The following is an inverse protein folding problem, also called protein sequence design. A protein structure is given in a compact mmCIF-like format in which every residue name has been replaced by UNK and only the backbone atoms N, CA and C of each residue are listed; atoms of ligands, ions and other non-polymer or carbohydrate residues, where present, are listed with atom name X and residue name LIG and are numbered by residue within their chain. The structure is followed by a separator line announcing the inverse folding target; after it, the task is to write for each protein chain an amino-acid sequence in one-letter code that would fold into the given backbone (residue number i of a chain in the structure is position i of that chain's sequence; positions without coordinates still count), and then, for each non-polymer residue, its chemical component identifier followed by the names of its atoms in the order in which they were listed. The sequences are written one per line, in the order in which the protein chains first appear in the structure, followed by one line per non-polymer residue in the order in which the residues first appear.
data_IF_488575764393
#
_entry.id   IF_488575764393
#
_cell.length_a   1.000
_cell.length_b   1.000
_cell.length_c   1.000
_cell.angle_alpha   90.00
_cell.angle_beta   90.00
_cell.angle_gamma   90.00
#
_symmetry.space_group_name_H-M   'P 1'
#
loop_
_entity.id
_entity.type
_entity.pdbx_description
1 polymer ?
#
# COMPACT_ATOMS: atom_id res chain seq x y z
N UNK A 1 -63.44 -4.56 35.03
CA UNK A 1 -62.44 -4.05 35.90
C UNK A 1 -60.87 -4.69 35.36
N UNK A 2 -60.25 -4.26 33.86
CA UNK A 2 -58.74 -4.57 33.93
C UNK A 2 -58.18 -2.90 33.81
N UNK A 3 -57.48 -2.55 34.25
CA UNK A 3 -56.23 -1.66 34.45
C UNK A 3 -55.68 -1.84 33.04
N UNK A 4 -55.18 -0.80 32.49
CA UNK A 4 -53.94 -1.32 31.30
C UNK A 4 -52.61 -0.63 32.06
N UNK A 5 -51.94 -0.44 32.50
CA UNK A 5 -50.48 -0.16 32.67
C UNK A 5 -49.69 0.04 31.70
N UNK A 6 -49.61 1.14 31.38
CA UNK A 6 -48.59 1.86 30.60
C UNK A 6 -47.07 2.07 30.72
N UNK A 7 -46.70 1.07 30.74
CA UNK A 7 -44.91 1.04 30.99
C UNK A 7 -44.11 2.59 30.06
N UNK A 8 -44.10 3.12 30.13
CA UNK A 8 -43.28 4.63 29.40
C UNK A 8 -41.53 3.66 29.19
N UNK A 9 -41.09 3.37 28.19
CA UNK A 9 -39.71 2.78 28.35
C UNK A 9 -39.37 4.04 28.35
N UNK A 10 -38.30 4.83 29.20
CA UNK A 10 -37.34 6.27 28.83
C UNK A 10 -36.24 5.67 28.48
N UNK A 11 -36.23 5.71 26.89
CA UNK A 11 -34.47 5.33 26.55
C UNK A 11 -33.42 6.36 27.03
N UNK A 12 -32.91 5.98 27.90
CA UNK A 12 -31.49 6.63 27.97
C UNK A 12 -30.64 6.87 26.94
N UNK A 13 -30.86 7.99 26.31
CA UNK A 13 -29.93 8.71 25.39
C UNK A 13 -28.31 8.78 25.98
N UNK A 14 -28.10 7.47 26.36
CA UNK A 14 -26.58 7.85 26.31
C UNK A 14 -25.74 8.83 25.58
N UNK A 15 -25.85 9.77 26.24
CA UNK A 15 -24.83 10.81 25.33
C UNK A 15 -23.31 10.82 25.79
N UNK A 16 -22.53 10.04 24.75
CA UNK A 16 -21.04 10.09 24.57
C UNK A 16 -20.59 11.51 24.35
N UNK A 17 -20.28 11.84 25.62
CA UNK A 17 -19.51 13.09 25.42
C UNK A 17 -18.17 12.55 24.92
N UNK A 18 -18.00 13.76 23.57
CA UNK A 18 -16.52 13.50 22.88
C UNK A 18 -16.07 13.89 23.63
N UNK A 19 -14.88 13.20 24.66
CA UNK A 19 -13.93 13.47 24.80
C UNK A 19 -12.58 13.53 23.83
N UNK A 20 -12.61 14.79 23.78
CA UNK A 20 -11.49 15.98 22.77
C UNK A 20 -10.62 15.07 22.81
N UNK A 21 -9.34 15.63 21.95
CA UNK A 21 -8.12 14.85 22.11
C UNK A 21 -7.31 15.90 23.16
N UNK A 22 -6.25 14.88 23.48
CA UNK A 22 -5.16 15.13 24.81
C UNK A 22 -3.92 15.21 24.35
N UNK A 23 -3.54 14.44 23.50
CA UNK A 23 -2.50 14.09 23.14
C UNK A 23 -2.48 13.93 21.52
N UNK A 24 -1.16 14.24 20.48
CA UNK A 24 -1.26 14.24 18.87
C UNK A 24 -1.41 12.40 18.50
N UNK A 25 -1.07 11.77 19.65
CA UNK A 25 -1.75 9.85 19.52
C UNK A 25 -2.93 9.94 19.69
N UNK A 26 -3.77 11.03 19.97
CA UNK A 26 -5.25 10.85 19.73
C UNK A 26 -5.75 11.28 18.43
N UNK A 27 -5.09 11.96 17.72
CA UNK A 27 -4.67 12.94 16.55
C UNK A 27 -4.35 11.51 15.54
N UNK A 28 -3.83 10.77 15.77
CA UNK A 28 -3.34 9.63 15.00
C UNK A 28 -1.50 10.10 14.57
N UNK A 29 -1.11 10.69 15.19
CA UNK A 29 -0.14 11.52 14.45
C UNK A 29 -0.04 12.21 13.15
N UNK A 30 -0.83 12.08 12.70
CA UNK A 30 -1.40 12.37 11.56
C UNK A 30 -1.85 14.28 11.37
N UNK A 31 -2.22 14.44 13.14
CA UNK A 31 -2.50 16.05 13.18
C UNK A 31 -1.66 16.24 14.73
N UNK A 32 -1.92 17.68 14.73
CA UNK A 32 -1.70 18.42 16.52
C UNK A 32 -3.26 18.12 17.06
N UNK A 33 -2.80 17.69 18.98
CA UNK A 33 -3.60 17.80 19.45
C UNK A 33 -3.78 19.57 19.56
N UNK A 34 -5.16 20.28 19.77
CA UNK A 34 -5.22 21.56 20.19
C UNK A 34 -5.47 21.98 21.91
N UNK A 35 -4.66 22.13 22.25
CA UNK A 35 -4.70 22.63 23.70
C UNK A 35 -5.63 23.46 24.21
N UNK A 36 -6.75 24.51 23.27
CA UNK A 36 -7.51 25.10 23.54
C UNK A 36 -8.82 25.12 23.34
N UNK A 37 -9.28 24.26 22.27
CA UNK A 37 -10.33 23.18 21.84
C UNK A 37 -10.50 22.01 21.90
N UNK A 38 -9.39 21.17 22.52
CA UNK A 38 -9.17 19.83 22.37
C UNK A 38 -9.94 18.95 21.16
N UNK A 39 -9.27 20.02 19.80
CA UNK A 39 -9.77 19.13 18.46
C UNK A 39 -8.36 19.09 17.83
N UNK A 40 -8.86 18.05 17.09
CA UNK A 40 -7.60 17.07 16.39
C UNK A 40 -7.41 18.14 14.95
N UNK A 41 -5.98 18.83 14.96
CA UNK A 41 -5.83 20.01 13.45
C UNK A 41 -4.56 18.67 12.84
N UNK A 42 -5.65 18.19 11.86
CA UNK A 42 -4.84 17.37 10.69
C UNK A 42 -3.85 17.97 9.34
N UNK A 43 -3.09 17.31 9.49
CA UNK A 43 -2.07 17.69 8.28
C UNK A 43 -2.84 17.49 7.29
N UNK A 44 -1.88 18.38 6.05
CA UNK A 44 -2.54 18.12 4.68
C UNK A 44 -2.92 16.98 4.03
N UNK A 45 -3.62 16.51 3.60
CA UNK A 45 -4.39 15.06 3.30
C UNK A 45 -5.42 14.11 4.22
N UNK A 46 -5.16 14.32 5.39
CA UNK A 46 -5.70 13.78 6.13
C UNK A 46 -6.92 14.41 6.69
N UNK A 47 -7.96 13.38 7.46
CA UNK A 47 -9.21 14.26 7.86
C UNK A 47 -10.00 13.37 8.65
N UNK A 48 -10.90 13.60 9.38
CA UNK A 48 -11.32 12.95 10.86
C UNK A 48 -11.15 13.67 11.96
N UNK A 49 -11.73 13.68 12.88
CA UNK A 49 -12.00 13.75 14.30
C UNK A 49 -10.86 13.75 14.87
N UNK A 50 -9.88 12.91 14.73
CA UNK A 50 -8.52 11.88 14.64
C UNK A 50 -7.51 12.20 13.58
N UNK A 51 -7.87 12.40 12.33
CA UNK A 51 -6.39 12.28 11.71
C UNK A 51 -6.62 10.91 10.84
N UNK A 52 -7.33 10.06 11.34
CA UNK A 52 -7.02 8.39 10.85
C UNK A 52 -7.46 8.22 9.54
N UNK A 53 -8.24 8.70 8.64
CA UNK A 53 -8.20 8.94 7.26
C UNK A 53 -7.54 9.52 6.14
N UNK A 54 -7.68 9.11 5.17
CA UNK A 54 -6.84 9.71 3.96
C UNK A 54 -8.45 10.81 3.38
N UNK A 55 -7.92 12.05 3.17
CA UNK A 55 -8.47 12.96 2.08
C UNK A 55 -8.41 12.55 0.77
N UNK A 56 -9.30 11.46 0.54
CA UNK A 56 -8.98 10.98 -1.16
C UNK A 56 -10.53 12.03 -1.76
N UNK A 57 -9.56 12.51 -2.90
CA UNK A 57 -10.12 13.55 -3.84
C UNK A 57 -10.36 12.24 -5.07
N UNK A 58 -11.36 12.43 -5.99
CA UNK A 58 -12.08 12.10 -7.03
C UNK A 58 -11.09 11.26 -7.98
N UNK A 59 -10.71 10.10 -8.48
CA UNK A 59 -9.63 9.84 -9.25
C UNK A 59 -10.26 10.04 -10.48
N UNK A 60 -9.36 9.95 -11.33
CA UNK A 60 -9.65 10.76 -12.90
C UNK A 60 -10.08 9.16 -13.32
N UNK A 61 -10.88 8.68 -14.87
CA UNK A 61 -11.19 7.34 -14.98
C UNK A 61 -10.26 7.03 -16.49
N UNK A 62 -9.83 5.75 -15.66
CA UNK A 62 -9.33 4.99 -17.22
C UNK A 62 -7.44 6.53 -16.88
N UNK A 63 -7.24 6.34 -15.97
CA UNK A 63 -5.55 6.56 -15.86
C UNK A 63 -5.37 5.57 -14.65
N UNK A 64 -3.88 5.65 -13.61
CA UNK A 64 -3.16 4.35 -13.47
C UNK A 64 -2.77 3.77 -14.64
N UNK A 65 -2.92 1.97 -14.29
CA UNK A 65 -2.18 1.26 -15.45
C UNK A 65 -3.52 0.47 -15.64
N UNK A 66 -4.22 0.69 -16.71
CA UNK A 66 -5.84 0.18 -16.56
C UNK A 66 -5.11 -0.71 -18.12
N UNK A 67 -4.70 -2.09 -18.30
CA UNK A 67 -4.74 -2.07 -19.27
C UNK A 67 -5.24 -3.66 -19.47
N UNK A 68 -5.90 -3.94 -18.55
CA UNK A 68 -6.40 -5.10 -18.24
C UNK A 68 -7.79 -5.76 -19.58
N UNK A 69 -8.23 -5.15 -20.21
CA UNK A 69 -9.29 -5.38 -21.22
C UNK A 69 -8.63 -5.34 -22.59
N UNK A 70 -6.94 -5.04 -22.78
CA UNK A 70 -6.34 -4.98 -24.12
C UNK A 70 -6.45 -6.73 -24.42
N UNK A 71 -6.88 -6.70 -26.28
CA UNK A 71 -7.02 -8.31 -26.68
C UNK A 71 -5.63 -8.95 -26.05
N UNK A 72 -5.98 -10.38 -26.04
CA UNK A 72 -4.90 -11.15 -25.24
C UNK A 72 -4.10 -11.48 -26.71
N UNK A 73 -3.18 -11.60 -26.39
CA UNK A 73 -1.80 -12.22 -27.31
C UNK A 73 -1.97 -14.10 -27.87
N UNK A 74 -1.42 -14.55 -28.89
CA UNK A 74 -1.24 -15.69 -29.01
C UNK A 74 -1.20 -16.99 -28.21
N UNK A 75 -0.10 -16.28 -27.20
CA UNK A 75 0.29 -16.97 -26.17
C UNK A 75 -0.25 -16.93 -25.42
N UNK A 76 -1.24 -16.15 -24.66
CA UNK A 76 -2.20 -16.25 -23.50
C UNK A 76 -2.85 -17.23 -23.43
N UNK A 77 -3.00 -17.82 -21.67
CA UNK A 77 -3.69 -19.35 -21.35
C UNK A 77 -4.97 -18.41 -21.46
N UNK A 78 -5.45 -17.29 -21.12
CA UNK A 78 -6.76 -16.65 -21.08
C UNK A 78 -6.53 -15.06 -21.20
N UNK A 79 -7.87 -14.42 -20.86
CA UNK A 79 -7.83 -13.36 -21.56
C UNK A 79 -7.62 -12.00 -20.73
N UNK A 80 -6.71 -12.15 -19.67
CA UNK A 80 -6.06 -10.49 -19.23
C UNK A 80 -4.73 -10.43 -19.37
N UNK A 81 -4.20 -10.49 -20.39
CA UNK A 81 -3.32 -10.48 -20.70
C UNK A 81 -2.01 -9.18 -19.78
N UNK A 82 -2.92 -8.25 -19.23
CA UNK A 82 -2.24 -6.96 -18.82
C UNK A 82 -2.94 -6.43 -17.41
N UNK A 83 -3.64 -7.26 -17.09
CA UNK A 83 -4.03 -7.11 -15.88
C UNK A 83 -2.75 -6.81 -14.39
N UNK A 84 -2.92 -6.29 -13.73
CA UNK A 84 -2.27 -5.56 -12.66
C UNK A 84 -2.25 -5.79 -11.50
N UNK A 85 -1.64 -5.51 -10.61
CA UNK A 85 -1.90 -5.30 -8.78
C UNK A 85 -0.82 -4.32 -8.17
N UNK A 86 -1.32 -3.65 -7.36
CA UNK A 86 -1.02 -2.54 -7.12
C UNK A 86 0.71 -1.70 -7.53
N UNK A 87 1.23 -0.90 -6.51
CA UNK A 87 2.64 -0.70 -7.44
C UNK A 87 3.14 0.81 -6.80
N UNK A 88 4.31 1.21 -7.22
CA UNK A 88 4.66 2.81 -6.96
C UNK A 88 5.12 3.85 -7.88
N UNK A 89 4.46 4.56 -7.30
CA UNK A 89 4.91 5.86 -8.46
C UNK A 89 6.02 6.16 -7.73
N UNK A 90 7.24 6.80 -9.15
CA UNK A 90 8.31 6.82 -8.78
C UNK A 90 8.71 8.08 -9.48
N UNK A 91 9.12 9.60 -9.14
CA UNK A 91 9.55 10.50 -9.62
C UNK A 91 10.63 10.86 -10.40
N UNK A 92 10.93 10.85 -12.07
CA UNK A 92 12.12 10.69 -12.93
C UNK A 92 12.90 11.93 -12.25
N UNK A 93 14.43 11.30 -11.39
CA UNK A 93 14.90 12.53 -11.16
C UNK A 93 15.68 13.50 -11.65
N UNK A 94 15.65 12.78 -13.36
CA UNK A 94 16.43 13.16 -14.55
C UNK A 94 15.90 14.73 -14.99
N UNK A 95 14.33 13.64 -15.11
CA UNK A 95 13.07 14.77 -16.00
C UNK A 95 12.02 14.66 -15.07
N UNK A 96 11.64 15.51 -14.07
CA UNK A 96 10.55 15.51 -13.19
C UNK A 96 9.22 15.45 -13.76
N UNK A 97 8.68 16.17 -15.03
CA UNK A 97 7.52 15.62 -15.64
C UNK A 97 7.44 14.29 -16.43
N UNK A 98 8.20 13.40 -15.39
CA UNK A 98 7.93 11.92 -16.15
C UNK A 98 7.71 11.14 -14.54
N UNK A 99 6.87 10.08 -14.71
CA UNK A 99 6.72 9.43 -13.66
C UNK A 99 6.98 7.92 -14.23
N UNK A 100 7.41 6.97 -13.31
CA UNK A 100 7.52 5.94 -13.30
C UNK A 100 6.90 4.87 -12.27
N UNK A 101 5.81 4.25 -12.41
CA UNK A 101 4.98 3.23 -11.56
C UNK A 101 5.72 1.95 -11.98
N UNK A 102 6.36 1.19 -10.81
CA UNK A 102 6.60 -0.23 -10.60
C UNK A 102 5.62 -0.99 -10.07
N UNK A 103 4.59 -1.41 -11.09
CA UNK A 103 3.61 -2.74 -10.72
C UNK A 103 3.85 -3.84 -11.21
N UNK A 104 2.68 -5.04 -10.81
CA UNK A 104 2.94 -6.27 -11.30
C UNK A 104 2.05 -6.61 -12.32
N UNK A 105 2.69 -7.17 -13.25
CA UNK A 105 1.65 -7.83 -14.67
C UNK A 105 1.65 -9.32 -14.77
N UNK A 106 0.81 -9.73 -14.82
CA UNK A 106 0.35 -11.27 -14.90
C UNK A 106 0.65 -11.69 -16.17
N UNK A 107 1.49 -13.11 -16.51
CA UNK A 107 1.89 -13.29 -17.55
C UNK A 107 0.98 -14.01 -18.14
N UNK A 108 0.70 -14.71 -19.66
CA UNK A 108 -0.17 -15.44 -20.01
C UNK A 108 -1.65 -14.97 -19.83
N UNK A 109 -2.21 -13.97 -19.76
CA UNK A 109 -3.34 -13.23 -19.40
C UNK A 109 -4.19 -13.92 -18.07
N UNK A 110 -3.27 -14.28 -17.14
CA UNK A 110 -3.29 -15.24 -15.85
C UNK A 110 -4.31 -14.73 -14.78
N UNK A 111 -3.78 -13.20 -14.88
CA UNK A 111 -4.77 -12.45 -14.03
C UNK A 111 -4.35 -12.71 -12.49
N UNK A 112 -4.99 -11.66 -11.59
CA UNK A 112 -5.08 -11.99 -10.26
C UNK A 112 -5.23 -13.37 -9.95
N UNK A 113 -5.73 -14.19 -10.30
CA UNK A 113 -6.27 -15.44 -9.50
C UNK A 113 -4.79 -16.72 -10.13
N UNK A 114 -4.51 -16.32 -10.87
CA UNK A 114 -2.71 -17.05 -11.39
C UNK A 114 -1.48 -16.41 -10.66
N UNK A 115 -1.63 -15.14 -9.84
CA UNK A 115 -0.51 -14.19 -9.31
C UNK A 115 1.14 -15.22 -8.96
N UNK A 116 0.79 -15.85 -8.33
CA UNK A 116 1.92 -17.17 -8.17
C UNK A 116 2.28 -18.88 -8.69
N UNK A 117 2.82 -18.51 -10.18
CA UNK A 117 4.28 -17.76 -10.16
C UNK A 117 4.05 -16.67 -11.03
N UNK A 118 2.83 -16.51 -11.65
CA UNK A 118 2.41 -15.69 -13.28
C UNK A 118 2.75 -13.81 -12.72
N UNK A 119 3.12 -14.11 -11.74
CA UNK A 119 3.56 -12.05 -11.81
C UNK A 119 4.87 -12.13 -11.80
N UNK A 120 5.21 -10.92 -12.79
CA UNK A 120 6.51 -10.21 -13.04
C UNK A 120 6.27 -8.75 -13.04
N UNK A 121 7.52 -8.06 -12.50
CA UNK A 121 7.36 -6.89 -12.34
C UNK A 121 7.73 -5.84 -13.76
N UNK A 122 6.57 -4.81 -13.74
CA UNK A 122 7.03 -4.02 -15.05
C UNK A 122 7.38 -2.69 -14.52
N UNK A 123 7.83 -1.98 -15.08
CA UNK A 123 8.55 -0.04 -14.95
C UNK A 123 6.86 -0.04 -15.95
N UNK A 124 6.25 0.93 -15.91
CA UNK A 124 5.47 1.94 -16.61
C UNK A 124 5.72 2.89 -17.03
N UNK A 125 5.45 4.15 -17.63
CA UNK A 125 5.87 5.54 -17.89
C UNK A 125 4.50 6.18 -17.70
N UNK A 126 5.03 7.90 -17.33
CA UNK A 126 3.15 8.86 -17.53
C UNK A 126 4.22 9.74 -17.67
N UNK A 127 4.04 10.32 -18.69
CA UNK A 127 4.41 12.11 -19.39
C UNK A 127 3.12 13.10 -19.23
N UNK A 128 2.12 12.58 -18.54
CA UNK A 128 0.92 13.38 -18.58
C UNK A 128 0.19 13.65 -16.69
N UNK A 129 1.61 13.37 -15.76
CA UNK A 129 1.51 13.52 -14.95
C UNK A 129 1.19 12.11 -13.93
N UNK A 130 1.49 12.68 -12.47
CA UNK A 130 1.40 10.91 -11.31
C UNK A 130 0.08 10.33 -11.55
N UNK A 131 -0.89 10.69 -11.71
CA UNK A 131 -2.10 10.20 -11.73
C UNK A 131 -1.82 9.62 -12.60
N UNK A 132 -1.46 9.59 -13.81
CA UNK A 132 -1.08 8.84 -15.25
C UNK A 132 -2.19 9.04 -16.46
N UNK A 133 -2.79 8.90 -17.76
CA UNK A 133 -2.17 6.88 -18.10
C UNK A 133 -0.83 6.50 -17.58
N UNK A 134 -0.37 5.30 -17.10
CA UNK A 134 0.40 4.46 -17.80
C UNK A 134 0.97 3.82 -18.69
N UNK A 135 1.96 3.92 -19.27
CA UNK A 135 2.16 3.14 -20.50
C UNK A 135 3.47 2.03 -20.05
N UNK A 136 3.42 0.66 -20.88
CA UNK A 136 4.30 0.01 -20.00
C UNK A 136 5.64 0.23 -21.33
N UNK A 137 6.55 0.62 -20.43
CA UNK A 137 8.03 0.88 -20.61
C UNK A 137 9.29 -0.37 -20.60
N UNK A 138 8.92 -1.40 -19.45
CA UNK A 138 9.78 -2.19 -19.48
C UNK A 138 9.14 -3.65 -18.51
N UNK A 139 10.10 -4.54 -18.99
CA UNK A 139 10.62 -5.63 -18.18
C UNK A 139 11.47 -6.11 -16.94
N UNK A 140 10.58 -5.41 -15.34
CA UNK A 140 12.55 -5.41 -14.54
C UNK A 140 13.09 -6.80 -13.63
N UNK A 141 11.63 -7.71 -13.94
CA UNK A 141 12.16 -8.89 -13.38
C UNK A 141 11.50 -9.97 -14.53
N UNK A 142 11.87 -11.08 -14.20
CA UNK A 142 11.45 -12.52 -14.62
C UNK A 142 9.99 -12.79 -13.85
N UNK A 143 9.46 -13.90 -14.36
CA UNK A 143 8.72 -14.57 -13.16
C UNK A 143 9.50 -15.74 -12.04
N UNK A 144 9.34 -15.40 -10.90
CA UNK A 144 8.38 -14.75 -10.34
C UNK A 144 8.91 -13.66 -9.86
N UNK A 145 8.26 -12.49 -9.47
CA UNK A 145 8.38 -11.48 -8.45
C UNK A 145 7.05 -10.68 -8.19
N UNK A 146 6.60 -9.96 -7.22
CA UNK A 146 5.22 -9.68 -6.75
C UNK A 146 5.39 -8.66 -5.86
N UNK A 147 4.01 -7.66 -5.48
CA UNK A 147 4.57 -6.86 -4.37
C UNK A 147 5.25 -5.87 -4.81
N UNK A 148 5.93 -5.01 -5.75
CA UNK A 148 7.47 -4.04 -5.62
C UNK A 148 7.31 -2.96 -5.16
N UNK A 149 8.70 -2.80 -4.33
CA UNK A 149 8.24 -1.48 -3.85
C UNK A 149 9.63 -1.15 -3.96
N UNK A 150 9.77 0.29 -4.65
CA UNK A 150 10.77 0.58 -5.06
C UNK A 150 11.08 1.96 -4.29
N UNK A 151 12.68 2.02 -3.85
CA UNK A 151 12.59 3.48 -3.04
C UNK A 151 14.17 3.48 -3.50
N UNK A 152 14.65 5.30 -3.58
CA UNK A 152 16.10 5.41 -4.05
C UNK A 152 16.71 6.00 -2.38
N UNK A 153 17.52 4.79 -2.41
CA UNK A 153 18.84 5.05 -0.91
C UNK A 153 19.45 6.12 -0.97
N UNK A 154 19.67 7.24 -0.80
CA UNK A 154 20.73 8.16 -0.76
C UNK A 154 22.31 8.09 0.00
N UNK A 155 21.97 7.03 0.90
CA UNK A 155 23.16 6.41 1.07
C UNK A 155 23.83 5.63 0.06
N UNK A 156 23.45 5.09 -0.57
CA UNK A 156 23.44 4.11 -1.73
C UNK A 156 23.84 4.46 -2.93
N UNK A 157 22.91 5.69 -3.30
CA UNK A 157 22.99 6.36 -4.83
C UNK A 157 22.56 5.63 -5.62
N UNK A 158 21.61 4.48 -5.06
CA UNK A 158 20.67 3.92 -6.03
C UNK A 158 19.08 3.58 -5.76
N UNK A 159 18.61 3.43 -6.50
CA UNK A 159 17.07 2.72 -6.75
C UNK A 159 17.33 0.96 -6.03
N UNK A 160 16.58 0.57 -5.02
CA UNK A 160 16.83 -0.73 -4.43
C UNK A 160 14.88 -1.10 -4.72
N UNK A 161 14.93 -2.25 -5.29
CA UNK A 161 13.60 -2.57 -5.82
C UNK A 161 13.21 -3.80 -5.09
N UNK A 162 12.56 -4.39 -4.07
CA UNK A 162 12.00 -5.14 -3.25
C UNK A 162 11.06 -5.61 -3.61
N UNK A 163 11.00 -6.81 -3.26
CA UNK A 163 9.72 -7.81 -4.12
C UNK A 163 9.20 -9.03 -3.11
N UNK A 164 7.98 -9.63 -3.07
CA UNK A 164 7.93 -10.83 -3.02
C UNK A 164 8.76 -12.09 -3.72
N UNK A 165 9.03 -13.10 -3.46
CA UNK A 165 9.77 -13.92 -4.27
C UNK A 165 11.04 -13.84 -4.81
N UNK A 166 11.46 -15.22 -5.22
CA UNK A 166 12.90 -15.34 -6.30
C UNK A 166 12.28 -15.93 -7.87
N UNK A 167 13.30 -15.66 -8.71
CA UNK A 167 12.44 -16.17 -10.09
C UNK A 167 12.40 -17.49 -9.56
N UNK A 168 11.01 -18.13 -10.80
CA UNK A 168 10.42 -19.28 -10.53
C UNK A 168 10.49 -19.79 -12.10
N UNK A 169 11.87 -20.46 -12.63
CA UNK A 169 12.49 -20.92 -14.14
C UNK A 169 11.10 -22.10 -14.18
N UNK A 170 10.40 -22.03 -14.66
CA UNK A 170 9.56 -23.17 -15.23
C UNK A 170 8.56 -22.56 -16.75
N UNK A 171 8.40 -23.36 -17.15
CA UNK A 171 7.48 -23.58 -18.72
C UNK A 171 6.21 -23.23 -17.97
N UNK A 172 5.53 -22.77 -18.50
CA UNK A 172 3.81 -22.89 -17.97
C UNK A 172 3.15 -23.41 -19.42
N UNK A 173 2.43 -24.05 -18.46
CA UNK A 173 1.22 -24.65 -19.67
C UNK A 173 0.14 -24.04 -19.94
N UNK A 174 -0.23 -23.50 -18.26
CA UNK A 174 -1.47 -22.82 -18.01
C UNK A 174 -1.43 -21.91 -17.41
N UNK A 175 -2.32 -21.23 -16.61
CA UNK A 175 -3.08 -20.58 -15.89
C UNK A 175 -3.04 -21.47 -14.53
N UNK A 176 -2.07 -21.22 -13.38
CA UNK A 176 -1.86 -21.93 -11.97
C UNK A 176 -1.42 -21.02 -11.38
N UNK A 177 -1.70 -21.71 -9.67
CA UNK A 177 -1.84 -20.67 -8.97
C UNK A 177 -1.00 -21.70 -7.52
N UNK A 178 0.39 -21.42 -7.22
CA UNK A 178 0.83 -22.25 -5.56
C UNK A 178 0.21 -22.19 -4.90
N UNK A 179 0.25 -22.70 -3.76
CA UNK A 179 0.10 -22.34 -2.36
C UNK A 179 1.60 -21.70 -1.67
N UNK A 180 1.35 -21.31 -0.62
CA UNK A 180 2.67 -20.85 0.26
C UNK A 180 3.31 -21.56 0.87
N UNK A 181 2.17 -22.67 1.07
CA UNK A 181 2.81 -24.34 1.83
C UNK A 181 3.28 -24.59 1.10
N UNK A 182 3.01 -25.20 -0.50
CA UNK A 182 3.97 -26.00 -1.53
C UNK A 182 5.38 -24.81 -1.80
N UNK A 183 5.39 -23.27 -1.29
CA UNK A 183 5.92 -22.67 -2.44
C UNK A 183 6.16 -21.55 -1.55
N UNK A 184 6.96 -21.67 -0.32
CA UNK A 184 6.48 -20.33 0.85
C UNK A 184 7.92 -18.81 -0.09
N UNK A 185 6.96 -17.95 0.64
CA UNK A 185 7.47 -16.51 0.17
C UNK A 185 8.61 -16.34 0.69
N UNK A 186 9.13 -15.62 0.14
CA UNK A 186 10.36 -14.32 0.56
C UNK A 186 10.39 -12.55 0.32
N UNK A 187 11.17 -12.21 0.79
CA UNK A 187 11.06 -11.33 0.16
C UNK A 187 12.72 -11.04 -0.31
N UNK A 188 12.83 -10.67 -1.95
CA UNK A 188 14.21 -10.48 -2.59
C UNK A 188 14.55 -8.56 -2.77
N UNK A 189 15.51 -8.53 -2.67
CA UNK A 189 15.90 -7.03 -3.36
C UNK A 189 16.75 -7.21 -4.86
N UNK A 190 16.32 -6.14 -5.41
CA UNK A 190 17.81 -5.88 -6.50
C UNK A 190 18.02 -4.14 -6.69
N UNK A 191 18.46 -4.04 -7.30
CA UNK A 191 19.40 -2.63 -7.07
C UNK A 191 20.02 -2.22 -8.97
N UNK A 192 19.94 -0.55 -8.89
CA UNK A 192 19.86 -0.06 -9.95
C UNK A 192 20.53 1.33 -9.83
N UNK A 193 21.34 1.62 -10.80
CA UNK A 193 21.93 3.02 -10.52
C UNK A 193 20.74 4.41 -11.22
N UNK A 194 20.14 3.38 -12.64
CA UNK A 194 18.71 4.20 -12.98
C UNK A 194 17.66 3.47 -12.89
N UNK A 195 16.59 4.26 -12.79
CA UNK A 195 15.02 3.90 -12.28
C UNK A 195 15.05 2.96 -13.46
N UNK A 196 15.36 3.29 -14.73
CA UNK A 196 15.48 2.50 -15.94
C UNK A 196 16.02 1.21 -16.14
N UNK A 197 17.27 0.67 -14.93
CA UNK A 197 17.90 0.02 -14.95
C UNK A 197 19.63 0.25 -15.54
N UNK A 198 19.97 -0.46 -15.96
CA UNK A 198 19.76 -2.15 -15.70
C UNK A 198 19.99 -2.55 -14.83
N UNK A 199 18.98 -3.72 -14.05
CA UNK A 199 18.53 -4.01 -12.98
C UNK A 199 19.23 -5.22 -12.22
N UNK A 200 20.10 -5.50 -10.73
CA UNK A 200 20.77 -6.37 -10.42
C UNK A 200 20.01 -7.60 -10.63
N UNK A 201 20.34 -8.99 -10.58
CA UNK A 201 19.60 -10.21 -10.49
C UNK A 201 19.01 -10.12 -8.36
N UNK A 202 17.50 -10.13 -9.01
CA UNK A 202 17.24 -10.38 -7.15
C UNK A 202 17.78 -11.18 -6.12
N UNK A 203 18.42 -10.79 -4.97
CA UNK A 203 19.03 -11.44 -3.95
C UNK A 203 17.85 -11.64 -2.74
N UNK A 204 17.94 -12.68 -2.20
CA UNK A 204 16.43 -13.26 -1.00
C UNK A 204 17.58 -12.37 0.10
N UNK A 205 16.70 -11.44 1.15
CA UNK A 205 17.06 -10.90 2.14
C UNK A 205 16.57 -11.36 3.38
N UNK A 206 14.95 -12.07 3.43
CA UNK A 206 14.21 -12.33 4.65
C UNK A 206 13.95 -13.77 3.45
N UNK A 207 13.81 -14.67 4.41
CA UNK A 207 12.71 -16.19 4.17
C UNK A 207 11.99 -15.52 5.18
N UNK A 208 10.56 -16.85 4.87
CA UNK A 208 9.21 -17.42 5.46
C UNK A 208 10.03 -18.49 6.39
N UNK A 209 9.47 -18.18 8.21
CA UNK A 209 9.98 -19.46 8.99
C UNK A 209 7.96 -19.90 9.71
N UNK A 210 7.35 -20.55 8.74
CA UNK A 210 6.38 -21.58 8.82
C UNK A 210 6.27 -22.83 9.37
N UNK A 211 4.90 -23.34 10.24
CA UNK A 211 3.94 -22.74 10.75
C UNK A 211 4.59 -21.70 11.51
N UNK A 212 5.31 -21.82 12.05
CA UNK A 212 6.01 -21.03 13.51
C UNK A 212 7.33 -19.65 12.90
N UNK A 213 7.00 -18.74 13.33
CA UNK A 213 7.98 -17.15 12.95
C UNK A 213 6.95 -16.52 11.94
N UNK A 214 8.24 -16.37 10.62
CA UNK A 214 7.84 -15.02 10.41
C UNK A 214 7.27 -15.24 8.80
N UNK A 215 5.90 -14.21 8.34
CA UNK A 215 6.07 -14.44 7.02
C UNK A 215 6.06 -13.35 6.30
N UNK A 216 7.45 -13.67 5.36
CA UNK A 216 7.93 -12.77 4.56
C UNK A 216 7.40 -12.68 3.49
N UNK A 217 6.83 -11.47 3.72
CA UNK A 217 5.75 -11.23 2.33
C UNK A 217 5.55 -9.66 2.54
N UNK A 218 5.01 -8.83 1.23
CA UNK A 218 4.36 -7.76 1.06
C UNK A 218 5.67 -6.52 2.06
N UNK A 219 6.73 -6.28 0.99
CA UNK A 219 7.94 -5.67 1.27
C UNK A 219 7.06 -4.15 1.49
N UNK A 220 7.67 -3.28 2.20
CA UNK A 220 7.72 -1.70 2.58
C UNK A 220 9.05 -1.33 2.86
N UNK A 221 9.92 -0.91 1.94
CA UNK A 221 11.59 -0.63 2.37
C UNK A 221 11.20 1.19 2.66
N UNK A 222 12.20 1.78 3.74
CA UNK A 222 12.31 3.29 4.28
C UNK A 222 14.19 3.19 4.49
N UNK A 223 14.62 4.01 3.31
CA UNK A 223 16.08 4.19 3.97
C UNK A 223 16.06 5.40 5.24
N UNK A 224 16.86 5.16 6.01
CA UNK A 224 16.91 6.02 7.62
C UNK A 224 17.85 6.93 6.95
N UNK A 225 18.50 7.66 5.39
CA UNK A 225 19.26 8.38 5.35
C UNK A 225 18.93 9.67 5.82
N UNK A 226 19.39 10.59 6.43
CA UNK A 226 19.12 11.98 6.45
C UNK A 226 20.33 12.87 6.01
N UNK A 227 20.43 14.56 6.53
CA UNK A 227 21.72 15.03 5.99
C UNK A 227 22.36 14.89 6.96
N UNK A 228 21.83 15.01 7.96
CA UNK A 228 22.62 14.90 9.62
C UNK A 228 23.29 13.46 9.67
N UNK A 229 22.67 12.36 9.72
CA UNK A 229 22.93 11.01 9.26
C UNK A 229 22.52 10.26 8.18
N UNK A 230 23.85 10.34 7.30
CA UNK A 230 24.06 10.04 5.76
C UNK A 230 24.25 8.26 6.11
N UNK A 231 23.27 7.75 6.69
CA UNK A 231 23.57 6.18 6.67
C UNK A 231 23.10 5.25 5.53
N UNK A 232 23.30 4.43 5.24
CA UNK A 232 22.89 3.19 4.68
C UNK A 232 21.78 2.08 5.25
N UNK A 233 21.35 2.55 6.10
CA UNK A 233 20.62 1.60 7.12
C UNK A 233 19.44 1.70 6.54
N UNK A 234 18.50 0.17 5.75
CA UNK A 234 17.34 0.41 5.68
C UNK A 234 16.17 -0.35 6.87
N UNK A 235 15.12 0.39 6.75
CA UNK A 235 13.66 -0.56 7.94
C UNK A 235 13.26 -1.03 6.09
N UNK A 236 12.66 -2.10 6.72
CA UNK A 236 12.02 -2.96 5.98
C UNK A 236 10.78 -3.70 6.80
N UNK A 237 9.29 -3.50 6.68
CA UNK A 237 8.34 -3.90 7.15
C UNK A 237 7.83 -4.65 6.22
N UNK A 238 7.17 -6.07 6.72
CA UNK A 238 6.01 -7.08 6.24
C UNK A 238 5.45 -7.36 6.69
N UNK A 239 4.22 -8.27 6.20
CA UNK A 239 3.08 -8.50 6.74
C UNK A 239 2.98 -9.17 8.11
N UNK A 240 2.09 -9.32 8.68
CA UNK A 240 1.65 -9.36 10.45
C UNK A 240 2.50 -8.72 10.89
N UNK A 241 3.31 -7.02 10.22
CA UNK A 241 3.14 -6.10 11.05
C UNK A 241 4.81 -6.06 11.75
N UNK A 242 5.81 -7.02 11.31
CA UNK A 242 7.35 -7.32 11.60
C UNK A 242 8.20 -6.32 10.53
N UNK A 243 9.06 -5.75 11.25
CA UNK A 243 9.70 -4.66 11.25
C UNK A 243 11.06 -5.05 11.28
N UNK A 244 11.90 -4.66 10.39
CA UNK A 244 13.50 -5.43 10.15
C UNK A 244 14.10 -4.08 10.66
N UNK A 245 15.73 -3.71 10.02
CA UNK A 245 16.81 -3.12 9.83
C UNK A 245 18.15 -3.75 9.61
N UNK A 246 18.61 -3.15 8.17
CA UNK A 246 19.89 -3.96 7.82
C UNK A 246 20.72 -2.43 7.56
N UNK A 247 22.05 -2.70 7.82
CA UNK A 247 23.20 -2.01 7.38
C UNK A 247 23.31 -1.61 6.31
N UNK A 248 22.80 -2.48 5.20
CA UNK A 248 23.68 -2.30 4.16
C UNK A 248 21.90 -3.10 2.95
N UNK A 249 21.31 -2.58 2.45
CA UNK A 249 20.07 -3.45 1.41
C UNK A 249 20.31 -4.48 1.44
N UNK A 250 21.63 -5.20 0.68
CA UNK A 250 21.71 -6.63 0.77
C UNK A 250 22.55 -7.09 1.64
N UNK A 251 21.93 -6.47 2.67
CA UNK A 251 23.07 -7.21 4.44
C UNK A 251 21.41 -8.27 4.96
N UNK A 252 22.49 -8.69 6.35
CA UNK A 252 21.76 -8.92 6.88
C UNK A 252 20.47 -8.30 7.89
N UNK A 253 19.11 -8.58 7.72
CA UNK A 253 17.80 -7.89 7.97
C UNK A 253 17.71 -9.06 9.52
N UNK A 254 18.15 -7.23 10.81
CA UNK A 254 17.64 -7.63 11.97
C UNK A 254 16.27 -7.65 12.66
N UNK A 255 15.60 -8.79 13.17
CA UNK A 255 14.35 -8.15 13.65
C UNK A 255 14.17 -7.05 14.68
N UNK A 256 13.31 -6.07 14.31
CA UNK A 256 13.44 -4.83 15.50
C UNK A 256 12.62 -4.86 16.28
N UNK A 257 11.16 -5.04 15.71
CA UNK A 257 9.77 -4.83 16.08
C UNK A 257 8.98 -6.11 15.48
N UNK A 258 7.80 -6.68 16.64
CA UNK A 258 6.78 -7.72 16.18
C UNK A 258 5.68 -7.32 16.78
N UNK A 259 4.25 -7.17 15.92
CA UNK A 259 2.95 -6.89 16.44
C UNK A 259 2.92 -7.58 17.69
N UNK A 260 2.12 -6.87 19.05
CA UNK A 260 2.00 -7.16 20.09
C UNK A 260 0.46 -7.62 20.44
N UNK A 261 0.24 -7.62 19.01
CA UNK A 261 -1.11 -7.45 19.44
C UNK A 261 -1.61 -9.21 18.50
N UNK A 262 -3.09 -9.85 17.85
CA UNK A 262 -3.20 -10.79 17.40
C UNK A 262 -3.28 -10.48 16.44
N UNK A 263 -2.74 -11.12 15.38
CA UNK A 263 -2.72 -10.83 14.05
C UNK A 263 -3.23 -12.16 13.45
N UNK A 264 -3.86 -12.85 13.92
CA UNK A 264 -4.09 -14.47 13.38
C UNK A 264 -5.36 -13.93 11.73
N UNK A 265 -4.71 -14.60 10.71
CA UNK A 265 -5.36 -14.84 9.65
C UNK A 265 -6.91 -15.39 9.45
N UNK A 266 -7.70 -14.63 9.43
CA UNK A 266 -9.13 -14.93 9.02
C UNK A 266 -9.88 -14.51 10.29
N UNK A 267 -9.30 -14.27 11.46
CA UNK A 267 -10.13 -14.75 12.83
C UNK A 267 -9.84 -13.38 13.81
N UNK A 268 -9.27 -12.64 13.27
CA UNK A 268 -9.11 -11.40 14.28
C UNK A 268 -9.19 -9.68 13.89
N UNK A 269 -9.85 -8.71 13.87
CA UNK A 269 -10.42 -7.44 13.38
C UNK A 269 -8.95 -6.58 13.38
N UNK A 270 -7.73 -6.84 13.56
CA UNK A 270 -6.41 -6.25 13.64
C UNK A 270 -5.38 -6.81 12.39
N UNK A 271 -6.61 -8.03 11.83
CA UNK A 271 -5.60 -8.50 10.58
C UNK A 271 -5.35 -7.60 9.62
N UNK A 272 -3.86 -7.74 9.17
CA UNK A 272 -3.69 -6.90 8.13
C UNK A 272 -2.19 -7.36 7.31
N UNK A 273 -2.19 -6.84 6.19
CA UNK A 273 -1.42 -7.37 4.97
C UNK A 273 -0.77 -5.82 4.45
N UNK A 274 -0.13 -6.41 3.63
CA UNK A 274 0.58 -5.36 2.33
C UNK A 274 1.05 -3.71 3.56
N UNK A 275 1.64 -3.23 4.60
CA UNK A 275 2.42 -2.38 4.69
C UNK A 275 2.82 -1.53 3.68
N UNK A 276 2.63 -0.13 4.11
CA UNK A 276 3.11 0.82 3.58
C UNK A 276 3.66 1.69 4.80
N UNK A 277 5.27 1.78 4.97
CA UNK A 277 5.63 1.92 5.91
C UNK A 277 6.16 3.34 5.70
N UNK A 278 6.48 4.57 6.30
CA UNK A 278 7.53 5.88 6.49
C UNK A 278 6.97 6.56 7.43
N UNK A 279 8.15 7.36 7.35
CA UNK A 279 8.82 7.92 8.47
C UNK A 279 8.36 9.86 8.13
N UNK A 280 6.98 10.75 8.71
CA UNK A 280 6.87 11.95 8.75
C UNK A 280 7.96 12.95 8.85
N UNK A 281 7.58 13.93 8.39
CA UNK A 281 8.62 15.23 8.98
C UNK A 281 8.95 15.75 10.51
N UNK A 282 7.91 15.53 11.15
CA UNK A 282 8.42 15.09 13.05
C UNK A 282 8.85 14.22 13.30
N UNK A 283 9.10 12.85 12.62
CA UNK A 283 10.24 11.63 12.86
C UNK A 283 9.23 10.71 13.71
N UNK A 284 7.90 11.16 13.33
CA UNK A 284 7.12 9.62 13.80
C UNK A 284 6.60 8.39 12.60
N UNK A 285 6.70 7.27 12.89
CA UNK A 285 6.48 6.42 12.13
C UNK A 285 4.71 6.08 12.08
N UNK A 286 4.63 5.85 10.83
CA UNK A 286 3.12 5.48 10.06
C UNK A 286 3.66 4.06 9.38
N UNK A 287 2.15 3.58 8.97
CA UNK A 287 2.06 2.71 8.03
C UNK A 287 -0.03 2.77 7.63
N UNK A 288 0.31 2.44 6.06
CA UNK A 288 -0.83 2.29 6.04
C UNK A 288 -1.12 1.00 5.19
N UNK A 289 -2.16 -0.04 5.74
CA UNK A 289 -2.11 -1.10 5.15
C UNK A 289 -3.56 -1.72 4.70
N UNK A 290 -3.48 -3.22 3.78
CA UNK A 290 -4.68 -3.50 3.27
C UNK A 290 -5.43 -4.62 4.81
N UNK A 291 -6.52 -3.59 5.33
CA UNK A 291 -7.32 -4.28 6.37
C UNK A 291 -8.17 -5.03 6.18
N UNK A 292 -8.21 -6.68 6.05
CA UNK A 292 -9.02 -7.28 6.32
C UNK A 292 -10.24 -7.82 7.13
N UNK A 293 -10.50 -7.01 7.87
CA UNK A 293 -11.63 -6.65 8.63
C UNK A 293 -12.80 -6.96 8.46
N UNK A 294 -13.49 -6.77 7.20
CA UNK A 294 -14.72 -7.01 6.39
C UNK A 294 -15.18 -8.99 6.54
N UNK A 295 -13.36 -9.61 6.26
CA UNK A 295 -13.38 -10.42 5.96
C UNK A 295 -13.54 -11.56 7.17
N UNK A 296 -13.21 -10.95 8.51
CA UNK A 296 -13.44 -11.44 9.54
C UNK A 296 -14.49 -11.19 10.14
N UNK A 297 -15.38 -9.65 10.42
CA UNK A 297 -16.79 -9.72 10.63
C UNK A 297 -17.48 -9.89 9.69
N UNK A 298 -17.49 -10.04 8.54
CA UNK A 298 -18.95 -9.90 6.95
C UNK A 298 -18.65 -11.09 6.71
N UNK A 299 -18.92 -12.74 6.78
CA UNK A 299 -18.89 -13.63 5.71
C UNK A 299 -17.55 -13.60 4.87
N UNK A 300 -16.64 -13.48 5.19
CA UNK A 300 -15.37 -13.13 3.79
C UNK A 300 -15.61 -12.22 3.08
N UNK A 301 -16.79 -11.04 3.10
CA UNK A 301 -16.74 -9.78 2.43
C UNK A 301 -15.54 -9.06 2.17
N UNK A 302 -14.62 -8.78 1.40
CA UNK A 302 -13.80 -7.88 0.97
C UNK A 302 -13.26 -6.58 0.61
N UNK A 303 -15.06 -6.27 1.30
CA UNK A 303 -15.11 -4.58 1.33
C UNK A 303 -16.16 -3.96 2.51
N UNK A 304 -16.43 -2.72 2.65
CA UNK A 304 -15.89 -2.01 2.28
C UNK A 304 -15.01 -0.79 2.91
N UNK A 305 -14.52 -1.62 4.58
CA UNK A 305 -13.47 -1.21 5.15
C UNK A 305 -12.28 -2.56 4.77
N UNK A 306 -11.17 -1.37 4.00
CA UNK A 306 -10.01 -2.28 3.55
C UNK A 306 -9.02 -1.44 3.77
N UNK A 307 -8.76 -0.29 4.43
CA UNK A 307 -7.79 0.63 4.49
C UNK A 307 -7.92 0.62 6.13
N UNK A 308 -6.33 0.41 6.74
CA UNK A 308 -6.06 0.54 7.90
C UNK A 308 -4.66 1.56 8.41
N UNK A 309 -4.63 2.40 9.52
CA UNK A 309 -3.80 2.99 9.40
C UNK A 309 -3.04 2.62 10.92
N UNK A 310 -1.44 2.84 11.05
CA UNK A 310 -0.76 2.78 12.74
C UNK A 310 0.17 3.53 12.59
N UNK A 311 0.43 3.93 13.91
CA UNK A 311 1.41 4.78 14.02
C UNK A 311 2.52 4.74 15.15
N UNK A 312 3.82 5.40 15.27
CA UNK A 312 4.16 5.41 16.87
C UNK A 312 5.42 6.31 16.61
N UNK A 313 5.57 7.24 18.10
CA UNK A 313 6.75 8.02 18.05
C UNK A 313 8.01 6.90 17.45
N UNK A 314 8.30 5.75 17.90
CA UNK A 314 9.43 4.92 17.01
C UNK A 314 9.65 3.81 16.97
N UNK A 315 10.39 3.18 15.80
CA UNK A 315 10.23 1.97 15.14
C UNK A 315 10.08 0.62 15.91
N UNK A 316 10.86 1.24 16.97
CA UNK A 316 10.93 -0.41 17.94
C UNK A 316 9.17 0.00 18.76
N UNK A 317 8.49 0.97 18.99
CA UNK A 317 6.79 0.72 19.46
C UNK A 317 7.23 1.79 20.36
N UNK A 318 6.02 2.16 21.17
CA UNK A 318 4.81 0.74 20.98
C UNK A 318 3.88 1.44 19.66
N UNK A 319 3.56 0.46 18.87
CA UNK A 319 2.61 0.90 17.68
C UNK A 319 1.45 0.65 18.13
N UNK A 320 0.61 1.63 17.46
CA UNK A 320 -0.82 2.02 17.59
C UNK A 320 -1.62 1.59 16.37
N UNK A 321 -2.52 0.78 16.65
CA UNK A 321 -3.45 0.36 15.57
C UNK A 321 -4.54 1.38 15.58
N UNK A 322 -5.16 1.84 14.49
CA UNK A 322 -6.44 2.72 14.59
C UNK A 322 -7.61 1.60 14.48
N UNK A 323 -8.44 1.56 15.07
CA UNK A 323 -9.57 0.84 14.60
C UNK A 323 -10.56 1.31 13.77
N UNK A 324 -10.31 1.71 12.79
CA UNK A 324 -11.03 3.18 12.09
C UNK A 324 -10.29 2.75 10.68
N UNK A 325 -11.29 2.93 9.81
CA UNK A 325 -10.73 2.61 8.15
C UNK A 325 -9.95 3.85 7.50
N UNK A 326 -8.59 3.80 7.17
CA UNK A 326 -8.08 4.98 6.72
C UNK A 326 -8.26 5.57 5.09
N UNK A 327 -9.08 4.20 4.65
CA UNK A 327 -9.41 4.25 2.91
C UNK A 327 -10.86 3.30 2.86
N UNK A 328 -11.40 3.60 2.33
CA UNK A 328 -12.62 2.33 1.48
C UNK A 328 -12.59 1.66 0.40
N UNK A 329 -13.16 0.58 -0.36
CA UNK A 329 -13.67 -0.14 -1.68
C UNK A 329 -13.73 1.36 -2.41
N UNK A 330 -14.78 2.44 -1.82
CA UNK A 330 -15.32 2.78 -2.63
C UNK A 330 -14.51 4.08 -3.14
N UNK A 331 -14.69 4.25 -4.38
CA UNK A 331 -13.96 5.31 -5.00
C UNK A 331 -15.04 6.37 -5.98
N UNK A 332 -14.64 7.54 -5.94
CA UNK A 332 -15.47 8.33 -6.91
C UNK A 332 -14.65 9.26 -7.65
N UNK A 333 -15.28 9.07 -9.04
CA UNK A 333 -14.50 9.68 -9.85
C UNK A 333 -15.30 11.32 -10.19
N UNK A 334 -14.00 11.77 -11.02
CA UNK A 334 -14.25 12.65 -11.68
C UNK A 334 -15.39 13.50 -12.72
N UNK A 335 -15.71 12.70 -13.08
CA UNK A 335 -16.89 12.60 -13.78
C UNK A 335 -18.11 12.45 -13.09
N UNK A 336 -18.20 12.60 -11.46
CA UNK A 336 -19.03 12.57 -10.85
C UNK A 336 -19.70 11.09 -10.55
N UNK A 337 -19.16 9.89 -11.32
CA UNK A 337 -19.78 9.25 -11.04
C UNK A 337 -19.08 8.35 -9.23
N UNK A 338 -19.45 6.93 -9.12
CA UNK A 338 -18.80 6.35 -8.21
C UNK A 338 -18.76 4.57 -8.24
N UNK A 339 -17.72 4.13 -7.84
CA UNK A 339 -17.92 3.01 -8.15
C UNK A 339 -16.81 1.99 -6.54
N UNK A 340 -17.80 0.52 -6.08
CA UNK A 340 -17.26 0.26 -5.41
C UNK A 340 -16.71 -0.94 -6.21
N UNK A 341 -15.44 -1.37 -5.52
CA UNK A 341 -14.35 -2.11 -6.16
C UNK A 341 -14.61 -3.45 -4.81
N UNK A 342 -14.00 -4.71 -5.73
CA UNK A 342 -14.57 -5.85 -4.63
C UNK A 342 -13.49 -6.29 -3.72
N UNK A 343 -12.16 -5.79 -4.20
CA UNK A 343 -11.01 -5.44 -3.34
C UNK A 343 -10.34 -4.37 -3.85
N UNK A 344 -9.12 -3.43 -2.69
CA UNK A 344 -8.30 -2.56 -2.91
C UNK A 344 -7.32 -2.57 -2.22
N UNK A 345 -6.66 -3.05 -2.62
CA UNK A 345 -5.24 -3.90 -1.97
C UNK A 345 -3.86 -2.98 -1.89
N UNK A 346 -3.09 -3.47 -1.18
CA UNK A 346 -1.56 -3.31 -1.94
C UNK A 346 -1.14 -1.37 -1.76
N UNK A 347 -1.62 -0.32 -0.41
CA UNK A 347 -1.68 0.80 -0.37
C UNK A 347 -0.28 1.28 -0.57
N UNK A 348 -0.29 1.97 -1.74
CA UNK A 348 0.72 2.78 -1.13
C UNK A 348 0.96 4.89 -1.91
N UNK A 349 1.76 5.43 -0.55
CA UNK A 349 1.55 6.65 -0.88
C UNK A 349 2.72 7.21 -1.64
N UNK A 350 2.53 8.18 -2.56
CA UNK A 350 3.56 9.43 -3.13
C UNK A 350 3.54 10.67 -2.36
N UNK A 351 4.55 10.96 -1.57
CA UNK A 351 4.72 11.98 -1.30
C UNK A 351 5.31 13.34 -1.71
N UNK A 352 5.01 14.14 -1.72
CA UNK A 352 5.32 15.44 -2.07
C UNK A 352 7.31 15.90 -1.42
N UNK A 353 7.95 16.25 -1.89
CA UNK A 353 9.41 15.99 -2.34
C UNK A 353 9.75 17.82 -1.56
N UNK A 354 8.80 19.05 -0.99
CA UNK A 354 9.22 19.92 -0.57
C UNK A 354 9.67 19.82 1.09
N UNK A 355 9.44 18.96 1.49
CA UNK A 355 9.99 18.61 2.92
C UNK A 355 8.95 18.28 3.89
N UNK A 356 7.49 18.86 3.32
CA UNK A 356 6.60 18.45 4.25
C UNK A 356 5.95 17.14 4.10
N UNK A 357 6.32 16.31 3.36
CA UNK A 357 5.71 15.06 3.22
C UNK A 357 4.19 14.61 3.29
N UNK A 358 3.74 15.65 2.83
CA UNK A 358 2.20 15.88 2.28
C UNK A 358 2.30 14.55 1.26
N UNK A 359 0.87 13.63 1.53
CA UNK A 359 0.36 12.72 0.21
C UNK A 359 -0.04 13.51 -0.39
N UNK A 360 0.18 13.05 -1.72
CA UNK A 360 -0.12 13.36 -2.73
C UNK A 360 -1.26 12.34 -3.89
N UNK A 361 -0.64 11.31 -3.78
CA UNK A 361 -1.75 10.35 -4.09
C UNK A 361 -1.85 8.80 -3.77
N UNK A 362 -2.60 8.22 -3.81
CA UNK A 362 -2.99 6.65 -3.12
C UNK A 362 -3.08 5.73 -4.62
N UNK A 363 -1.70 5.10 -4.81
CA UNK A 363 -1.92 3.65 -5.38
C UNK A 363 -2.74 2.01 -4.76
N UNK A 364 -3.35 2.13 -5.16
CA UNK A 364 -4.23 0.90 -5.13
C UNK A 364 -3.82 -0.48 -6.25
N UNK A 365 -3.88 -1.99 -6.09
CA UNK A 365 -4.57 -3.07 -6.72
C UNK A 365 -6.18 -2.83 -6.48
N UNK A 366 -6.75 -3.13 -7.47
CA UNK A 366 -8.35 -2.98 -7.81
C UNK A 366 -9.13 -4.21 -8.62
N UNK A 367 -9.87 -4.74 -8.01
CA UNK A 367 -10.86 -5.83 -8.58
C UNK A 367 -12.05 -5.16 -8.79
N UNK A 368 -12.62 -5.45 -9.74
CA UNK A 368 -14.18 -5.09 -9.52
C UNK A 368 -15.13 -6.23 -9.22
N UNK A 369 -16.48 -5.18 -8.85
CA UNK A 369 -17.30 -6.57 -8.38
C UNK A 369 -17.57 -7.81 -9.86
N UNK A 370 -17.65 -8.70 -9.11
CA UNK A 370 -17.87 -9.96 -10.10
C UNK A 370 -17.11 -10.49 -10.98
N UNK A 371 -15.59 -9.68 -10.59
CA UNK A 371 -14.86 -10.02 -11.44
C UNK A 371 -13.84 -11.21 -10.55
N UNK A 372 -12.66 -12.02 -11.21
CA UNK A 372 -12.02 -12.98 -10.16
C UNK A 372 -10.72 -12.80 -11.32
N UNK A 373 -10.44 -12.37 -12.21
CA UNK A 373 -8.76 -12.74 -12.96
C UNK A 373 -8.90 -10.72 -13.24
N UNK A 374 -9.52 -10.32 -13.81
CA UNK A 374 -9.36 -9.03 -14.20
C UNK A 374 -8.95 -8.05 -12.71
N UNK A 375 -8.39 -7.03 -12.79
CA UNK A 375 -7.51 -5.97 -12.36
C UNK A 375 -6.60 -5.49 -12.38
N UNK A 376 -6.80 -3.87 -12.46
CA UNK A 376 -5.77 -2.86 -12.66
C UNK A 376 -4.72 -2.09 -11.24
N UNK A 377 -4.02 -1.18 -11.83
CA UNK A 377 -3.67 -0.54 -10.57
C UNK A 377 -4.01 0.79 -10.84
N UNK A 378 -4.99 1.34 -10.14
CA UNK A 378 -5.61 2.56 -9.44
C UNK A 378 -4.72 3.46 -9.11
N UNK A 379 -5.02 4.91 -9.53
CA UNK A 379 -3.86 5.85 -8.51
C UNK A 379 -4.98 7.06 -8.39
N UNK A 380 -5.34 7.56 -7.14
CA UNK A 380 -6.24 8.41 -6.65
C UNK A 380 -5.66 9.39 -6.05
N UNK A 381 -5.81 10.89 -6.34
CA UNK A 381 -5.03 12.29 -5.37
C UNK A 381 -5.90 11.99 -4.01
N UNK A 382 -5.02 12.63 -2.89
CA UNK A 382 -5.22 12.87 -2.00
C UNK A 382 -5.60 13.92 -1.48
N UNK A 383 -6.24 14.90 -1.01
CA UNK A 383 -6.48 15.43 -0.92
C UNK A 383 -6.43 17.44 -1.89
N UNK A 384 -6.07 18.35 -1.71
CA UNK A 384 -5.92 19.66 -2.86
C UNK A 384 -4.39 19.54 -3.89
N UNK A 385 -3.66 19.42 -2.46
CA UNK A 385 -2.05 20.05 -2.80
C UNK A 385 -1.36 19.22 -4.27
N UNK A 386 -2.13 18.29 -4.61
CA UNK A 386 -1.99 17.98 -5.86
C UNK A 386 -2.00 17.88 -7.10
N UNK A 387 -3.10 19.37 -7.20
CA UNK A 387 -3.27 20.03 -8.16
C UNK A 387 -2.11 21.04 -8.23
N UNK A 388 -1.66 21.51 -7.09
CA UNK A 388 -0.23 22.89 -7.14
C UNK A 388 0.51 22.07 -7.38
N UNK A 389 0.96 20.54 -6.89
CA UNK A 389 2.13 20.23 -7.58
C UNK A 389 1.89 19.21 -8.99
N UNK A 390 0.94 19.32 -9.56
CA UNK A 390 1.16 18.65 -11.26
C UNK A 390 1.26 20.19 -12.08
N UNK A 391 0.14 21.33 -11.57
CA UNK A 391 0.74 22.51 -11.99
C UNK A 391 2.20 23.88 -11.92
N UNK A 392 2.65 23.10 -10.91
CA UNK A 392 3.67 23.05 -11.13
C UNK A 392 4.53 22.82 -11.30
N UNK A 393 4.69 21.11 -12.50
CA UNK A 393 5.07 20.32 -13.00
C UNK A 393 4.88 20.80 -14.38
N UNK A 394 3.95 21.26 -15.09
CA UNK A 394 3.22 22.20 -16.14
C UNK A 394 1.73 20.78 -16.44
N UNK A 395 1.65 19.89 -16.13
CA UNK A 395 -0.01 19.51 -16.42
C UNK A 395 -1.04 20.19 -16.20
#
# INVERSE_FOLDING_TARGET
MRTLQLFSIWAAASSSVAVGCRTDEDCSLNGICSKRDRSCRCDPGWIGDDCGRLDLAPATRYTGYNHTYQPPGPDDFNIWPNASWGGRIVQDRRTPSTFHLFTVQFTHGCGLRGWRPHSYIIRAESHNGPQGPYHYADAVSNNFAHNPDVVYSPGDKKYLLYSIGVEYEKNFTKCESISYTRWPNNISVSSADDVRGPWSPFKMVVNSDRPAGIHATNPSAVPLWTRKNPTKEIVLGIKDYSIFTAKHWDGDYKLRYQATWNVTEQENPMWTEDPFIWKDRRGNWHSINHWMIDYVENDRQQWPRVGSHLFSRRLTGPWHFKLQEAFSSNVTFTDGSWQVFKRRERPKLFFSDDGEMTPLYLTNGVQEMNQTGASFTLVQPVGTRWKEFEKGLGF
#
